data_IF_513164078629
#
_entry.id   IF_513164078629
#
_cell.length_a   1.000
_cell.length_b   1.000
_cell.length_c   1.000
_cell.angle_alpha   90.00
_cell.angle_beta   90.00
_cell.angle_gamma   90.00
#
_symmetry.space_group_name_H-M   'P 1'
#
loop_
_entity.id
_entity.type
_entity.pdbx_description
1 polymer ?
#
# COMPACT_ATOMS: atom_id res chain seq x y z
N UNK A 1 -7.79 2.94 -7.07
CA UNK A 1 -7.08 3.70 -5.85
C UNK A 1 -7.87 4.99 -6.56
N UNK A 2 -7.77 5.94 -5.58
CA UNK A 2 -8.43 7.66 -5.77
C UNK A 2 -8.13 8.12 -6.83
N UNK A 3 -8.10 9.32 -7.26
CA UNK A 3 -7.35 10.13 -8.26
C UNK A 3 -6.30 10.83 -6.82
N UNK A 4 -5.40 9.67 -6.54
CA UNK A 4 -3.90 10.65 -6.02
C UNK A 4 -3.50 11.46 -6.86
N UNK A 5 -3.23 12.50 -6.57
CA UNK A 5 -3.00 13.32 -7.58
C UNK A 5 -1.67 13.19 -8.33
N UNK A 6 -1.03 12.59 -9.37
CA UNK A 6 -0.50 12.46 -10.38
C UNK A 6 0.74 13.92 -10.17
N UNK A 7 2.14 13.54 -10.00
CA UNK A 7 3.24 14.83 -9.72
C UNK A 7 3.47 13.70 -11.11
N UNK A 8 4.25 14.97 -12.27
CA UNK A 8 5.20 14.46 -12.56
C UNK A 8 6.65 14.54 -12.09
N UNK A 9 7.49 14.10 -12.62
CA UNK A 9 8.96 13.71 -12.54
C UNK A 9 9.70 13.85 -13.65
N UNK A 10 10.69 14.69 -13.33
CA UNK A 10 11.56 15.26 -15.03
C UNK A 10 12.83 14.39 -14.73
N UNK A 11 13.51 13.84 -15.45
CA UNK A 11 14.78 13.02 -15.44
C UNK A 11 15.74 13.93 -15.65
N UNK A 12 17.03 13.82 -15.71
CA UNK A 12 18.11 14.79 -16.15
C UNK A 12 18.23 16.44 -16.04
N UNK A 13 17.58 16.79 -15.22
CA UNK A 13 17.63 18.03 -14.93
C UNK A 13 18.90 18.33 -14.05
N UNK A 14 19.31 19.96 -14.59
CA UNK A 14 20.10 20.35 -13.67
C UNK A 14 20.02 20.34 -12.12
N UNK A 15 20.96 19.63 -11.21
CA UNK A 15 20.51 19.61 -9.98
C UNK A 15 20.34 21.15 -9.33
N UNK A 16 18.80 21.66 -8.51
CA UNK A 16 18.65 22.23 -7.75
C UNK A 16 20.00 22.89 -6.60
N UNK A 17 20.41 21.62 -5.89
CA UNK A 17 21.03 21.78 -4.84
C UNK A 17 22.69 21.32 -5.19
N UNK A 18 22.90 20.52 -6.05
CA UNK A 18 24.53 20.19 -6.12
C UNK A 18 24.86 20.78 -7.55
N UNK A 19 24.91 21.76 -8.03
CA UNK A 19 25.55 22.40 -9.32
C UNK A 19 27.00 21.96 -10.35
N UNK A 20 26.32 21.04 -11.65
CA UNK A 20 27.00 20.35 -12.07
C UNK A 20 26.73 18.96 -11.92
N UNK A 21 25.54 18.56 -11.97
CA UNK A 21 25.02 17.37 -11.47
C UNK A 21 23.76 16.96 -12.08
N UNK A 22 23.21 15.87 -12.62
CA UNK A 22 22.00 15.52 -13.10
C UNK A 22 20.86 15.26 -11.86
N UNK A 23 19.67 15.21 -12.28
CA UNK A 23 18.92 14.70 -10.46
C UNK A 23 17.67 14.48 -11.65
N UNK A 24 16.15 13.83 -10.96
CA UNK A 24 15.24 13.49 -10.96
C UNK A 24 14.64 14.51 -10.17
N UNK A 25 13.69 15.40 -10.32
CA UNK A 25 12.94 16.29 -10.15
C UNK A 25 11.24 16.34 -10.08
N UNK A 26 10.58 16.83 -9.53
CA UNK A 26 9.46 16.50 -9.33
C UNK A 26 9.06 17.94 -10.18
N UNK A 27 7.45 18.02 -10.72
CA UNK A 27 6.51 19.34 -10.72
C UNK A 27 6.27 19.78 -9.14
N UNK A 28 5.73 21.09 -8.73
CA UNK A 28 5.53 21.52 -7.80
C UNK A 28 4.65 20.77 -6.61
N UNK A 29 4.38 20.48 -5.92
CA UNK A 29 3.62 19.97 -4.44
C UNK A 29 2.91 20.62 -3.59
N UNK A 30 3.20 21.80 -4.05
CA UNK A 30 2.40 22.90 -3.02
C UNK A 30 0.98 22.94 -3.04
N UNK A 31 0.39 22.23 -4.03
CA UNK A 31 -0.78 22.23 -4.10
C UNK A 31 -1.99 20.80 -3.17
N UNK A 32 -0.56 20.15 -3.23
CA UNK A 32 -1.03 18.91 -1.86
C UNK A 32 -0.64 18.94 -0.54
N UNK A 33 0.89 19.37 -0.71
CA UNK A 33 1.55 19.77 0.68
C UNK A 33 2.86 20.60 0.85
N UNK A 34 3.26 20.85 2.30
CA UNK A 34 4.40 21.49 2.15
C UNK A 34 5.41 20.30 1.79
N UNK A 35 7.07 21.05 2.07
CA UNK A 35 7.75 19.60 2.26
C UNK A 35 7.98 19.32 3.44
N UNK A 36 7.91 19.77 4.24
CA UNK A 36 7.74 19.32 5.91
C UNK A 36 7.07 18.28 6.08
N UNK A 37 5.56 18.27 5.63
CA UNK A 37 4.26 17.24 5.82
C UNK A 37 4.86 16.08 5.01
N UNK A 38 5.53 16.49 3.86
CA UNK A 38 6.06 15.39 2.65
C UNK A 38 7.24 14.99 3.10
N UNK A 39 8.37 15.00 3.73
CA UNK A 39 9.50 14.94 4.26
C UNK A 39 8.85 13.67 5.36
N UNK A 40 7.86 13.94 6.66
CA UNK A 40 7.35 12.96 7.65
C UNK A 40 6.85 11.69 7.15
N UNK A 41 6.11 12.14 6.11
CA UNK A 41 4.88 11.08 6.05
C UNK A 41 5.98 9.81 4.77
N UNK A 42 6.98 10.50 4.22
CA UNK A 42 8.09 9.77 3.40
C UNK A 42 8.87 8.70 4.49
N UNK A 43 9.26 9.73 5.43
CA UNK A 43 9.77 9.21 6.87
C UNK A 43 8.99 7.83 7.51
N UNK A 44 7.83 8.25 7.37
CA UNK A 44 6.69 7.09 7.89
C UNK A 44 6.88 5.87 6.97
N UNK A 45 6.47 6.24 5.54
CA UNK A 45 6.47 5.11 4.29
C UNK A 45 7.57 4.37 4.17
N UNK A 46 8.83 5.01 4.64
CA UNK A 46 9.87 3.90 4.45
C UNK A 46 10.08 3.48 5.58
N UNK A 47 9.74 3.44 6.89
CA UNK A 47 9.28 2.44 7.78
C UNK A 47 8.75 1.12 7.55
N UNK A 48 7.92 1.65 6.98
CA UNK A 48 6.74 0.39 6.07
C UNK A 48 6.66 0.43 5.27
N UNK A 49 7.58 -0.26 4.07
CA UNK A 49 7.53 -0.03 2.81
C UNK A 49 7.20 -1.11 1.71
N UNK A 50 6.79 -1.90 2.86
CA UNK A 50 5.53 -3.29 2.04
C UNK A 50 4.20 -2.55 1.70
N UNK A 51 4.36 -2.58 0.66
CA UNK A 51 2.62 -2.62 0.05
C UNK A 51 1.60 -3.35 0.72
N UNK A 52 0.29 -3.38 0.89
CA UNK A 52 -0.39 -4.13 1.06
C UNK A 52 -0.34 -5.31 1.01
N UNK A 53 -0.71 -5.27 -0.54
CA UNK A 53 -1.06 -6.51 -1.59
C UNK A 53 0.27 -7.37 -1.35
N UNK A 54 1.38 -6.50 -0.92
CA UNK A 54 2.74 -7.82 -0.62
C UNK A 54 3.34 -7.87 0.62
N UNK A 55 1.98 -7.62 1.66
CA UNK A 55 2.15 -8.17 3.10
C UNK A 55 2.17 -9.37 2.82
N UNK A 56 1.02 -10.35 2.40
CA UNK A 56 0.75 -11.71 2.04
C UNK A 56 2.36 -12.56 1.45
N UNK A 57 3.24 -11.96 0.81
CA UNK A 57 4.31 -12.39 0.42
C UNK A 57 5.16 -12.51 1.42
N UNK A 58 5.29 -11.63 2.40
CA UNK A 58 6.10 -11.43 3.57
C UNK A 58 6.19 -12.41 4.64
N UNK A 59 7.95 -13.27 4.32
CA UNK A 59 8.36 -13.82 5.46
C UNK A 59 8.67 -13.14 6.93
N UNK A 60 9.59 -12.18 6.31
CA UNK A 60 9.96 -11.30 7.78
C UNK A 60 10.03 -9.96 7.26
N UNK A 61 9.90 -9.10 8.46
CA UNK A 61 9.82 -7.76 8.59
C UNK A 61 10.49 -7.01 9.18
N UNK A 62 11.75 -6.78 9.30
CA UNK A 62 12.30 -6.05 10.59
C UNK A 62 12.75 -4.60 10.48
N UNK A 63 12.65 -3.84 11.31
CA UNK A 63 13.11 -2.01 11.28
C UNK A 63 13.66 -2.45 13.04
N UNK A 64 15.05 -1.86 12.46
CA UNK A 64 15.83 -1.61 13.67
C UNK A 64 16.04 -0.16 13.41
N UNK A 65 15.82 0.33 14.62
CA UNK A 65 15.84 1.90 15.39
C UNK A 65 17.24 2.00 15.51
N UNK A 66 18.53 3.20 15.56
CA UNK A 66 19.53 3.46 15.34
C UNK A 66 19.72 4.68 15.99
N UNK A 67 18.67 5.58 15.72
CA UNK A 67 18.84 6.69 16.30
C UNK A 67 17.04 7.48 15.92
N UNK A 68 16.84 8.82 16.74
CA UNK A 68 15.66 9.30 15.73
C UNK A 68 15.46 10.14 14.32
N UNK A 69 16.76 10.10 13.45
CA UNK A 69 17.02 9.99 12.18
C UNK A 69 17.73 8.74 11.25
N UNK A 70 18.08 7.88 12.05
CA UNK A 70 18.34 6.44 11.71
C UNK A 70 17.70 5.39 12.13
N UNK A 71 17.62 4.74 11.01
CA UNK A 71 16.99 2.86 10.97
C UNK A 71 17.93 2.26 10.02
N UNK A 72 17.76 0.67 10.50
CA UNK A 72 17.89 -0.45 9.40
C UNK A 72 16.74 -0.89 8.92
N UNK A 73 16.52 -1.23 7.63
CA UNK A 73 14.96 -1.89 7.37
C UNK A 73 15.08 -3.33 6.30
N UNK A 74 15.12 -4.50 6.63
CA UNK A 74 14.74 -5.72 5.99
C UNK A 74 13.43 -6.22 5.48
N UNK A 75 13.36 -6.36 4.66
CA UNK A 75 12.37 -7.24 4.06
C UNK A 75 12.20 -8.50 3.43
N UNK A 76 12.00 -9.53 3.78
CA UNK A 76 12.36 -11.29 3.28
C UNK A 76 10.60 -11.55 2.52
N UNK A 77 10.86 -11.93 1.49
CA UNK A 77 9.85 -12.22 0.40
C UNK A 77 9.95 -13.90 0.92
N UNK A 78 8.59 -14.50 1.20
CA UNK A 78 8.66 -16.36 1.85
C UNK A 78 8.63 -16.23 -0.15
N UNK A 79 10.03 -17.25 -0.43
CA UNK A 79 10.17 -17.92 -1.35
C UNK A 79 8.93 -19.32 -1.70
N UNK A 80 8.44 -20.25 -0.88
CA UNK A 80 7.03 -21.01 -0.57
C UNK A 80 5.71 -20.05 -1.42
N UNK A 81 5.58 -18.78 -0.90
CA UNK A 81 4.59 -18.31 -1.34
C UNK A 81 4.76 -17.74 -2.85
N UNK A 82 5.97 -16.96 -2.76
CA UNK A 82 5.98 -16.51 -4.55
C UNK A 82 5.78 -17.85 -5.24
N UNK A 83 6.18 -19.03 -5.03
CA UNK A 83 6.40 -20.18 -6.14
C UNK A 83 4.52 -20.47 -5.96
N UNK A 84 4.04 -20.35 -4.61
CA UNK A 84 2.33 -20.74 -4.73
C UNK A 84 1.72 -19.76 -5.71
N UNK A 85 2.54 -18.61 -5.60
CA UNK A 85 1.47 -17.58 -6.37
C UNK A 85 1.79 -17.57 -7.96
N UNK A 86 2.68 -18.51 -8.38
CA UNK A 86 3.23 -18.20 -9.64
C UNK A 86 4.37 -17.26 -10.07
N UNK A 87 5.13 -16.36 -9.18
CA UNK A 87 5.54 -15.41 -9.18
C UNK A 87 7.14 -15.88 -8.99
N UNK A 88 7.15 -16.82 -8.65
CA UNK A 88 8.89 -17.51 -8.69
C UNK A 88 8.92 -19.05 -8.72
N UNK A 89 9.72 -19.40 -9.43
CA UNK A 89 9.70 -20.57 -9.93
C UNK A 89 10.41 -22.03 -9.08
N UNK A 90 10.99 -21.55 -8.20
CA UNK A 90 11.44 -21.74 -6.79
C UNK A 90 10.90 -21.91 -5.40
N UNK A 91 10.98 -22.16 -4.39
CA UNK A 91 11.26 -21.87 -3.12
C UNK A 91 11.80 -21.22 -2.43
N UNK A 92 12.61 -20.23 -2.97
CA UNK A 92 13.73 -19.73 -2.49
C UNK A 92 13.07 -18.19 -1.98
N UNK A 93 13.57 -17.96 -0.92
CA UNK A 93 13.29 -16.66 -0.12
C UNK A 93 14.54 -15.58 -1.08
N UNK A 94 13.56 -14.16 -1.16
CA UNK A 94 14.36 -13.30 -1.69
C UNK A 94 14.15 -12.05 -0.68
N UNK A 95 15.16 -11.54 -0.75
CA UNK A 95 15.47 -9.86 0.02
C UNK A 95 14.53 -8.92 -0.84
N UNK A 96 13.70 -8.53 -0.79
CA UNK A 96 13.15 -7.57 -1.13
C UNK A 96 13.77 -6.19 -1.16
N UNK A 97 14.44 -6.12 0.05
CA UNK A 97 15.04 -4.35 0.97
C UNK A 97 15.48 -5.12 1.57
N UNK A 98 16.95 -4.21 1.71
CA UNK A 98 18.03 -4.61 2.69
C UNK A 98 18.82 -3.11 2.90
N UNK A 99 17.92 -1.74 3.44
CA UNK A 99 18.58 -0.68 3.41
C UNK A 99 18.83 -0.19 5.22
N UNK A 100 19.67 0.69 4.58
CA UNK A 100 19.87 1.40 6.18
C UNK A 100 19.56 3.00 5.46
N UNK A 101 19.00 3.69 6.11
CA UNK A 101 18.23 5.36 6.04
C UNK A 101 18.49 5.80 7.01
N UNK A 102 18.92 7.33 6.86
CA UNK A 102 19.55 8.25 7.89
C UNK A 102 18.78 9.23 7.16
N UNK A 103 18.18 9.92 7.86
CA UNK A 103 17.23 11.07 7.68
C UNK A 103 18.06 12.65 8.03
N UNK A 104 17.87 14.29 7.53
CA UNK A 104 18.16 15.28 8.28
C UNK A 104 16.98 15.76 8.21
N UNK A 105 16.01 15.66 9.17
CA UNK A 105 14.71 17.06 9.53
C UNK A 105 14.90 18.35 9.15
N UNK A 106 15.68 18.90 9.67
CA UNK A 106 16.58 20.37 9.01
C UNK A 106 16.91 20.47 8.11
N UNK A 107 17.66 19.59 7.09
CA UNK A 107 17.88 19.83 5.92
C UNK A 107 16.68 19.52 4.93
N UNK A 108 15.97 18.41 4.93
CA UNK A 108 14.75 17.33 4.20
C UNK A 108 15.49 16.90 3.48
N UNK A 109 16.43 16.00 4.06
CA UNK A 109 17.04 15.18 3.34
C UNK A 109 17.27 13.97 3.81
N UNK A 110 16.62 12.79 2.80
CA UNK A 110 16.82 11.64 3.52
C UNK A 110 18.03 10.56 2.57
N UNK A 111 18.73 9.59 3.28
CA UNK A 111 19.47 8.77 2.63
C UNK A 111 19.45 6.97 2.69
N UNK A 112 19.27 6.87 1.71
CA UNK A 112 18.67 5.23 1.75
C UNK A 112 20.17 4.98 0.99
N UNK A 113 20.86 3.48 2.05
CA UNK A 113 21.71 2.99 1.40
C UNK A 113 21.15 1.20 1.32
N UNK A 114 20.94 0.76 -0.02
CA UNK A 114 20.23 0.06 -0.49
C UNK A 114 21.90 -1.84 -0.46
N UNK A 115 21.23 -2.96 0.10
CA UNK A 115 22.39 -3.66 0.43
C UNK A 115 21.98 -4.92 -0.31
N UNK A 116 23.04 -5.70 -0.48
CA UNK A 116 22.79 -6.88 -0.82
C UNK A 116 22.19 -8.03 0.44
N UNK A 117 21.49 -9.24 0.27
CA UNK A 117 21.46 -10.21 1.23
C UNK A 117 22.37 -10.85 2.22
N UNK A 118 24.06 -9.70 1.62
CA UNK A 118 24.93 -10.26 2.34
C UNK A 118 25.77 -9.09 2.84
N UNK A 119 25.11 -7.97 3.13
CA UNK A 119 25.38 -6.59 3.13
C UNK A 119 25.95 -6.24 2.20
N UNK A 120 26.31 -6.28 0.98
CA UNK A 120 27.23 -5.82 0.50
C UNK A 120 26.35 -4.50 -0.14
N UNK A 121 26.84 -3.46 -0.19
CA UNK A 121 26.03 -2.19 -0.75
C UNK A 121 25.78 -2.70 -1.95
N UNK A 122 24.93 -1.84 -2.83
CA UNK A 122 24.76 -1.68 -4.34
C UNK A 122 23.99 -0.32 -4.71
N UNK A 123 23.88 0.62 -4.15
CA UNK A 123 23.51 1.93 -4.70
C UNK A 123 22.75 3.30 -3.44
N UNK A 124 23.36 3.83 -3.49
CA UNK A 124 22.63 4.92 -2.58
C UNK A 124 21.77 5.97 -3.25
N UNK A 125 20.41 5.89 -2.86
CA UNK A 125 19.29 6.89 -3.07
C UNK A 125 19.71 8.12 -1.82
N UNK A 126 19.14 9.30 -3.12
CA UNK A 126 19.32 10.60 -2.19
C UNK A 126 17.75 11.42 -2.34
N UNK A 127 16.96 11.36 -1.17
CA UNK A 127 15.96 11.88 -1.71
C UNK A 127 16.51 13.42 -0.81
N UNK A 128 16.10 14.94 -1.11
CA UNK A 128 16.05 16.27 -0.73
C UNK A 128 14.50 16.80 -1.24
N UNK A 129 14.12 17.50 -0.47
CA UNK A 129 12.79 18.51 -0.39
C UNK A 129 13.34 19.92 -0.51
N UNK A 130 13.30 20.48 -1.61
CA UNK A 130 12.87 21.63 -1.67
C UNK A 130 11.97 22.55 -1.41
N UNK A 131 12.13 23.84 -0.72
CA UNK A 131 10.61 24.39 -0.14
C UNK A 131 10.45 25.57 -1.04
N UNK A 132 10.75 25.73 -1.91
CA UNK A 132 9.87 27.08 -2.49
C UNK A 132 10.72 26.79 -4.24
N UNK A 133 9.79 26.32 -5.38
CA UNK A 133 8.46 25.26 -4.60
C UNK A 133 8.80 23.98 -3.88
N UNK A 134 7.74 23.71 -2.95
CA UNK A 134 7.65 22.25 -2.50
C UNK A 134 7.96 21.52 -3.64
N UNK A 135 9.26 20.36 -3.71
CA UNK A 135 9.80 19.81 -5.09
C UNK A 135 10.02 18.43 -4.26
N UNK A 136 10.14 17.31 -4.88
CA UNK A 136 11.16 16.25 -4.78
C UNK A 136 12.71 16.20 -5.46
N UNK A 137 13.77 16.34 -5.11
CA UNK A 137 14.93 16.05 -5.81
C UNK A 137 15.37 15.10 -5.00
N UNK A 138 15.46 13.96 -6.77
CA UNK A 138 15.79 12.27 -6.64
C UNK A 138 17.25 12.00 -7.07
N UNK A 139 18.23 11.56 -6.47
CA UNK A 139 19.49 10.88 -7.32
C UNK A 139 19.45 9.75 -7.03
N UNK A 140 20.41 8.68 -7.64
CA UNK A 140 20.79 7.29 -7.26
C UNK A 140 22.41 7.91 -7.48
N UNK A 141 22.94 7.00 -6.62
CA UNK A 141 24.83 7.15 -6.83
C UNK A 141 25.05 5.56 -7.10
N UNK A 142 25.58 5.14 -8.50
CA UNK A 142 25.74 3.27 -8.27
C UNK A 142 27.33 3.69 -8.84
N UNK A 143 28.14 3.03 -7.98
CA UNK A 143 29.36 2.63 -8.04
C UNK A 143 30.41 4.21 -7.96
N UNK A 144 29.69 5.00 -7.60
CA UNK A 144 30.23 6.68 -7.01
C UNK A 144 29.84 7.22 -8.06
N UNK A 145 29.48 7.03 -9.62
CA UNK A 145 28.32 8.15 -10.35
C UNK A 145 27.25 8.00 -9.78
N UNK A 146 27.06 9.42 -9.90
CA UNK A 146 25.19 9.80 -9.98
C UNK A 146 24.51 9.61 -10.99
N UNK A 147 23.47 8.92 -11.22
CA UNK A 147 22.66 8.67 -11.75
C UNK A 147 20.99 9.43 -12.00
N UNK A 148 20.18 9.84 -13.25
CA UNK A 148 19.22 10.21 -13.31
C UNK A 148 18.88 9.47 -14.90
N UNK A 149 17.31 9.03 -14.50
CA UNK A 149 16.69 9.04 -15.79
C UNK A 149 15.32 8.37 -15.51
N UNK A 150 14.63 8.37 -17.32
CA UNK A 150 13.35 8.02 -17.11
C UNK A 150 12.68 6.83 -15.70
N UNK A 151 13.66 5.84 -15.90
CA UNK A 151 13.04 4.42 -15.06
C UNK A 151 13.05 5.30 -13.67
N UNK A 152 13.94 5.87 -12.92
CA UNK A 152 14.68 6.33 -11.94
C UNK A 152 13.06 7.63 -11.42
N UNK A 153 13.02 8.40 -12.59
CA UNK A 153 11.92 9.29 -12.89
C UNK A 153 10.31 8.31 -12.35
N UNK A 154 10.11 7.29 -13.18
CA UNK A 154 8.63 6.71 -12.74
C UNK A 154 8.95 5.89 -11.42
N UNK A 155 10.11 5.60 -10.84
CA UNK A 155 10.45 5.25 -9.53
C UNK A 155 10.02 5.74 -8.94
N UNK A 156 10.48 7.24 -8.91
CA UNK A 156 10.45 8.17 -7.46
C UNK A 156 8.59 8.33 -7.56
N UNK A 157 7.52 8.58 -8.86
CA UNK A 157 6.26 8.68 -9.17
C UNK A 157 5.59 8.05 -8.27
N UNK A 158 5.87 6.90 -8.46
CA UNK A 158 5.48 5.28 -8.51
C UNK A 158 5.70 5.19 -6.82
N UNK A 159 6.84 5.07 -6.13
CA UNK A 159 7.14 4.58 -4.68
C UNK A 159 7.08 5.02 -3.97
N UNK A 160 7.87 7.17 -4.11
CA UNK A 160 7.50 7.88 -3.21
C UNK A 160 6.25 9.04 -3.07
N UNK A 161 5.95 9.74 -4.28
CA UNK A 161 5.37 10.34 -4.30
C UNK A 161 4.12 10.29 -4.53
N UNK A 162 3.40 9.12 -5.39
CA UNK A 162 1.91 8.80 -4.75
C UNK A 162 1.71 8.43 -3.84
N UNK A 163 2.62 7.43 -3.07
CA UNK A 163 2.15 6.69 -1.72
C UNK A 163 2.14 8.27 -0.71
N UNK A 164 3.13 8.69 -0.87
CA UNK A 164 3.06 9.57 0.38
C UNK A 164 1.75 11.24 0.21
N UNK A 165 1.41 11.24 -1.16
CA UNK A 165 0.52 11.95 -1.37
C UNK A 165 -0.79 11.42 -0.65
N UNK A 166 -0.86 10.23 -1.00
CA UNK A 166 -2.13 9.19 -0.84
C UNK A 166 -2.19 9.43 0.83
N UNK A 167 -1.15 9.25 1.54
CA UNK A 167 -1.13 9.72 3.32
C UNK A 167 -1.42 10.70 3.57
N UNK A 168 -1.02 12.12 2.83
CA UNK A 168 -1.52 13.31 3.20
C UNK A 168 -2.67 13.76 2.23
N UNK A 169 -3.09 13.09 1.74
CA UNK A 169 -4.65 13.54 1.42
C UNK A 169 -5.83 13.91 1.98
N UNK A 170 -6.40 15.05 1.77
CA UNK A 170 -7.13 15.14 2.80
C UNK A 170 -8.64 14.62 2.91
N UNK A 171 -8.52 13.90 3.82
CA UNK A 171 -10.06 12.99 3.72
C UNK A 171 -11.11 12.94 4.90
N UNK A 172 -11.90 12.89 4.41
CA UNK A 172 -13.42 12.91 5.90
C UNK A 172 -13.42 12.31 6.73
N UNK A 173 -13.12 11.00 7.03
CA UNK A 173 -12.56 10.32 8.08
C UNK A 173 -11.05 9.51 7.60
N UNK A 174 -10.33 9.57 8.84
CA UNK A 174 -9.52 8.84 8.70
C UNK A 174 -9.52 7.72 9.35
N UNK A 175 -8.58 6.17 8.83
CA UNK A 175 -8.70 5.26 9.11
C UNK A 175 -7.00 4.58 10.20
N UNK A 176 -7.46 4.99 11.40
CA UNK A 176 -6.24 4.64 12.67
C UNK A 176 -5.32 2.72 12.30
N UNK A 177 -4.26 2.88 12.37
CA UNK A 177 -3.60 1.26 12.29
C UNK A 177 -3.43 1.29 14.17
N UNK A 178 -3.27 0.12 14.29
CA UNK A 178 -3.37 -0.02 15.36
C UNK A 178 -3.90 -0.32 16.63
N UNK A 179 -5.54 -0.17 16.28
CA UNK A 179 -6.18 0.08 17.25
C UNK A 179 -6.41 -1.38 18.17
N UNK A 180 -6.90 -1.60 19.17
CA UNK A 180 -6.49 -2.30 20.33
C UNK A 180 -8.05 -2.49 19.97
N UNK A 181 -8.47 -3.69 19.33
CA UNK A 181 -10.15 -4.17 19.14
C UNK A 181 -10.86 -4.55 20.57
N UNK A 182 -11.88 -4.28 21.10
CA UNK A 182 -12.69 -4.96 21.66
C UNK A 182 -13.24 -6.44 21.71
N UNK A 183 -13.36 -6.55 20.26
CA UNK A 183 -14.06 -7.68 19.57
C UNK A 183 -13.43 -8.95 19.59
N UNK A 184 -14.02 -10.00 20.04
CA UNK A 184 -13.28 -11.27 19.74
C UNK A 184 -12.17 -11.45 20.66
N UNK A 185 -11.95 -11.08 21.81
CA UNK A 185 -10.94 -11.61 22.41
C UNK A 185 -9.63 -10.35 22.35
N UNK A 186 -9.86 -9.08 21.63
CA UNK A 186 -8.79 -8.31 21.14
C UNK A 186 -7.94 -8.47 19.97
N UNK A 187 -6.84 -7.82 19.93
CA UNK A 187 -5.97 -7.56 19.58
C UNK A 187 -5.55 -6.50 18.29
N UNK A 188 -4.34 -6.53 17.69
CA UNK A 188 -4.66 -5.45 16.50
C UNK A 188 -5.38 -5.26 15.31
N UNK A 189 -6.27 -4.27 15.18
CA UNK A 189 -7.07 -3.55 14.11
C UNK A 189 -7.16 -2.89 13.44
N UNK A 190 -7.14 -2.14 12.36
CA UNK A 190 -7.31 -0.87 12.25
C UNK A 190 -8.96 -0.18 12.11
N UNK A 191 -9.25 0.95 12.32
CA UNK A 191 -10.87 1.53 12.64
C UNK A 191 -10.86 2.86 11.79
N UNK A 192 -11.60 2.75 11.53
CA UNK A 192 -12.44 4.81 10.82
C UNK A 192 -12.75 5.72 12.19
N UNK A 193 -12.36 6.81 11.71
CA UNK A 193 -13.08 7.80 12.63
C UNK A 193 -14.55 7.31 12.37
N UNK A 194 -15.08 8.27 13.56
CA UNK A 194 -16.96 8.45 13.09
C UNK A 194 -17.37 8.59 11.98
N UNK A 195 -18.03 7.93 11.23
CA UNK A 195 -18.88 8.52 9.60
C UNK A 195 -20.12 9.05 9.94
N UNK A 196 -20.44 9.21 11.08
CA UNK A 196 -22.18 9.48 11.05
C UNK A 196 -22.09 11.22 10.21
N UNK A 197 -21.52 11.82 9.99
CA UNK A 197 -21.73 13.26 8.72
C UNK A 197 -21.90 12.83 7.85
N UNK A 198 -21.62 11.51 7.52
CA UNK A 198 -21.61 11.40 5.76
C UNK A 198 -22.49 9.83 4.94
N UNK A 199 -22.29 8.86 6.48
CA UNK A 199 -23.16 7.68 6.53
C UNK A 199 -23.88 7.56 7.32
N UNK A 200 -25.47 6.73 7.40
CA UNK A 200 -26.12 5.89 8.07
C UNK A 200 -25.09 4.12 8.22
N UNK A 201 -25.47 4.14 9.20
CA UNK A 201 -25.02 2.48 9.57
C UNK A 201 -25.50 1.84 8.37
N UNK A 202 -26.52 1.63 7.82
CA UNK A 202 -27.36 1.00 6.27
C UNK A 202 -26.46 1.17 5.36
N UNK A 203 -26.49 2.72 4.95
CA UNK A 203 -24.97 2.90 3.72
C UNK A 203 -23.87 2.68 4.21
N UNK A 204 -22.88 2.55 5.41
CA UNK A 204 -21.58 2.17 5.50
C UNK A 204 -22.13 0.78 4.95
N UNK A 205 -22.59 -0.69 5.82
CA UNK A 205 -22.73 -1.46 5.04
C UNK A 205 -23.25 -2.01 4.00
N UNK A 206 -23.72 -1.48 3.39
CA UNK A 206 -24.61 -1.81 1.79
C UNK A 206 -23.63 -1.34 1.36
N UNK A 207 -22.81 -0.36 0.93
CA UNK A 207 -21.81 0.42 0.63
C UNK A 207 -20.47 -0.38 0.47
N UNK A 208 -20.04 -1.06 1.51
CA UNK A 208 -19.11 -1.61 1.85
C UNK A 208 -19.12 -3.04 1.29
N UNK A 209 -20.52 -3.69 1.52
CA UNK A 209 -20.20 -5.21 0.68
C UNK A 209 -20.34 -4.68 -1.07
N UNK A 210 -21.11 -4.31 -1.32
CA UNK A 210 -20.65 -3.84 -2.62
C UNK A 210 -18.89 -3.87 -2.96
N UNK A 211 -18.54 -3.12 -2.49
CA UNK A 211 -17.22 -2.51 -2.49
C UNK A 211 -15.97 -4.02 -2.31
N UNK A 212 -16.26 -4.68 -1.42
CA UNK A 212 -15.96 -5.85 -1.42
C UNK A 212 -15.93 -6.76 -2.64
N UNK A 213 -17.38 -7.05 -3.25
CA UNK A 213 -17.68 -7.53 -4.59
C UNK A 213 -16.60 -7.13 -5.57
N UNK A 214 -16.47 -5.87 -5.83
CA UNK A 214 -15.59 -4.75 -6.39
C UNK A 214 -14.79 -4.65 -6.27
N UNK A 215 -13.51 -5.32 -6.05
CA UNK A 215 -12.16 -4.53 -5.59
C UNK A 215 -11.54 -3.62 -6.37
N UNK A 216 -11.39 -2.44 -5.43
CA UNK A 216 -10.51 -1.80 -6.85
C UNK A 216 -9.22 -1.90 -7.32
N UNK A 217 -9.44 -1.94 -8.71
CA UNK A 217 -8.31 -2.29 -9.64
C UNK A 217 -8.71 -3.61 -10.23
N UNK A 218 -10.20 -4.08 -10.18
CA UNK A 218 -10.84 -5.29 -11.21
C UNK A 218 -11.74 -4.12 -12.07
N UNK A 219 -11.06 -4.24 -13.00
CA UNK A 219 -12.34 -3.22 -13.88
C UNK A 219 -13.90 -4.11 -14.14
N UNK A 220 -14.41 -3.37 -14.53
CA UNK A 220 -16.03 -4.26 -15.22
C UNK A 220 -15.34 -5.45 -15.87
N UNK A 221 -15.65 -6.54 -15.06
CA UNK A 221 -16.24 -7.79 -15.45
C UNK A 221 -16.70 -8.49 -16.70
N UNK A 222 -15.46 -8.59 -17.60
CA UNK A 222 -15.16 -9.71 -19.02
C UNK A 222 -15.00 -11.24 -18.14
N UNK A 223 -14.77 -11.31 -19.08
CA UNK A 223 -13.82 -13.00 -18.65
C UNK A 223 -13.21 -13.22 -16.94
N UNK A 224 -12.72 -12.45 -16.92
CA UNK A 224 -11.57 -12.46 -15.80
C UNK A 224 -12.18 -12.30 -14.30
N UNK A 225 -13.50 -12.78 -14.27
CA UNK A 225 -14.25 -12.79 -12.59
C UNK A 225 -15.25 -13.20 -12.52
N UNK A 226 -15.75 -13.78 -11.30
CA UNK A 226 -16.41 -15.00 -11.59
C UNK A 226 -17.69 -14.72 -10.13
N UNK A 227 -18.84 -13.63 -9.73
CA UNK A 227 -19.26 -13.71 -8.95
C UNK A 227 -20.54 -14.35 -9.00
N UNK A 228 -20.80 -15.17 -7.52
CA UNK A 228 -22.11 -15.81 -6.98
C UNK A 228 -22.51 -15.65 -6.05
N UNK A 229 -23.54 -14.83 -6.33
CA UNK A 229 -23.61 -14.56 -4.85
C UNK A 229 -25.33 -15.32 -4.63
N UNK A 230 -25.27 -15.31 -3.18
CA UNK A 230 -26.55 -15.75 -2.39
C UNK A 230 -26.96 -14.43 -1.31
N UNK A 231 -27.75 -14.89 -0.77
CA UNK A 231 -28.54 -13.85 0.61
C UNK A 231 -27.80 -12.88 1.56
N UNK A 232 -26.82 -13.76 1.95
CA UNK A 232 -26.15 -13.73 3.10
C UNK A 232 -24.33 -14.25 2.94
N UNK A 233 -24.15 -14.75 1.30
CA UNK A 233 -22.61 -14.93 1.04
C UNK A 233 -22.49 -14.23 -0.32
N UNK A 234 -21.13 -14.45 -1.24
CA UNK A 234 -20.31 -14.28 -2.39
C UNK A 234 -19.49 -15.08 -2.17
N UNK A 235 -19.46 -15.62 -3.10
CA UNK A 235 -17.88 -15.41 -3.50
C UNK A 235 -17.75 -15.37 -5.24
N UNK A 236 -16.20 -14.76 -5.10
CA UNK A 236 -15.96 -13.61 -6.14
C UNK A 236 -14.32 -14.67 -6.35
N UNK A 237 -13.87 -14.96 -8.11
CA UNK A 237 -13.12 -15.79 -8.58
C UNK A 237 -12.64 -14.29 -9.24
N UNK A 238 -11.32 -13.70 -8.65
CA UNK A 238 -10.48 -13.33 -9.94
C UNK A 238 -9.68 -13.78 -10.49
N UNK A 239 -9.68 -14.17 -11.60
CA UNK A 239 -8.70 -14.71 -12.71
C UNK A 239 -7.63 -13.61 -13.01
N UNK A 240 -6.88 -13.24 -11.90
CA UNK A 240 -5.50 -12.24 -12.03
C UNK A 240 -4.44 -12.97 -12.79
N UNK A 241 -4.46 -12.24 -13.90
CA UNK A 241 -3.05 -12.89 -14.77
C UNK A 241 -2.12 -11.44 -15.19
N UNK A 242 -3.03 -10.02 -14.86
CA UNK A 242 -2.29 -8.80 -14.72
C UNK A 242 -1.84 -7.62 -13.99
N UNK A 243 -2.24 -7.96 -12.64
CA UNK A 243 -1.91 -6.94 -11.13
C UNK A 243 -0.81 -7.58 -10.76
N UNK A 244 -0.86 -9.00 -10.83
CA UNK A 244 0.16 -9.63 -10.23
C UNK A 244 1.49 -9.78 -11.14
N UNK A 245 1.18 -9.32 -12.07
CA UNK A 245 2.30 -9.15 -13.31
C UNK A 245 2.77 -7.77 -13.52
N UNK A 246 2.05 -7.05 -13.12
CA UNK A 246 2.40 -5.79 -12.70
C UNK A 246 3.05 -5.07 -11.75
N UNK A 247 3.16 -6.12 -10.58
CA UNK A 247 4.36 -6.01 -10.10
C UNK A 247 5.78 -6.57 -10.08
N UNK A 248 6.06 -6.42 -11.76
CA UNK A 248 6.97 -6.59 -12.62
C UNK A 248 8.55 -7.62 -12.14
N UNK A 249 7.57 -8.96 -11.07
CA UNK A 249 8.17 -10.33 -10.68
C UNK A 249 8.02 -11.39 -11.97
N UNK A 250 7.55 -10.94 -12.91
CA UNK A 250 6.93 -12.14 -13.92
C UNK A 250 6.73 -11.76 -15.33
N UNK A 251 7.15 -10.70 -15.94
CA UNK A 251 7.67 -10.02 -17.10
C UNK A 251 8.03 -11.75 -18.52
N UNK A 252 8.72 -12.24 -17.34
CA UNK A 252 8.70 -13.84 -18.36
C UNK A 252 8.48 -15.55 -17.42
N UNK A 253 7.87 -14.80 -16.44
CA UNK A 253 7.27 -16.08 -16.07
C UNK A 253 6.73 -16.81 -16.87
N UNK A 254 7.06 -18.01 -17.22
CA UNK A 254 6.05 -19.23 -17.81
C UNK A 254 5.24 -19.49 -17.04
N UNK A 255 5.15 -19.30 -15.69
CA UNK A 255 4.33 -20.48 -15.00
C UNK A 255 2.91 -20.50 -15.32
N UNK A 256 1.62 -21.25 -14.75
CA UNK A 256 0.21 -20.84 -14.80
C UNK A 256 0.19 -19.84 -13.56
N UNK A 257 -0.44 -18.81 -13.89
CA UNK A 257 -1.36 -18.33 -13.11
C UNK A 257 -2.15 -18.97 -12.27
N UNK A 258 -2.53 -19.06 -10.98
CA UNK A 258 -3.37 -19.10 -9.96
C UNK A 258 -4.52 -18.22 -9.49
N UNK A 259 -5.70 -18.94 -9.43
CA UNK A 259 -6.92 -18.02 -9.70
C UNK A 259 -7.20 -17.35 -7.92
N UNK A 260 -7.46 -16.42 -7.62
CA UNK A 260 -7.51 -15.80 -6.36
C UNK A 260 -9.14 -16.06 -6.01
N UNK A 261 -9.55 -16.32 -5.44
CA UNK A 261 -10.78 -16.36 -4.80
C UNK A 261 -11.01 -15.62 -3.12
N UNK A 262 -12.00 -14.93 -3.02
CA UNK A 262 -12.40 -14.54 -2.33
C UNK A 262 -14.38 -14.88 -1.81
N UNK A 263 -14.14 -15.67 -0.81
CA UNK A 263 -15.42 -16.33 -0.33
C UNK A 263 -16.02 -15.11 0.84
N UNK A 264 -16.83 -14.62 0.97
CA UNK A 264 -17.32 -13.69 1.93
C UNK A 264 -18.89 -13.85 2.53
N UNK A 265 -18.83 -14.25 3.98
CA UNK A 265 -19.70 -14.01 4.19
C UNK A 265 -20.43 -13.12 4.86
N UNK A 266 -21.74 -12.44 5.04
CA UNK A 266 -22.11 -11.33 5.47
C UNK A 266 -23.63 -11.39 6.52
N UNK A 267 -23.14 -10.62 7.36
CA UNK A 267 -24.16 -10.84 8.36
C UNK A 267 -24.69 -9.25 9.45
N UNK A 268 -25.61 -8.62 8.42
CA UNK A 268 -26.16 -7.29 8.44
C UNK A 268 -26.23 -7.18 10.12
N UNK A 269 -27.32 -8.03 10.88
CA UNK A 269 -27.49 -7.79 11.86
C UNK A 269 -26.70 -7.45 12.94
N UNK A 270 -25.38 -8.49 12.86
CA UNK A 270 -24.44 -8.43 13.99
C UNK A 270 -23.47 -7.87 12.98
N UNK A 271 -23.63 -6.34 12.11
CA UNK A 271 -22.61 -6.00 11.49
C UNK A 271 -21.20 -6.16 11.07
N UNK A 272 -21.28 -7.64 10.51
CA UNK A 272 -19.61 -8.50 10.10
C UNK A 272 -20.01 -8.59 8.78
N UNK A 273 -18.87 -8.80 8.18
CA UNK A 273 -18.24 -9.30 7.14
C UNK A 273 -17.03 -10.34 7.26
N UNK A 274 -17.56 -11.19 6.84
CA UNK A 274 -16.05 -12.27 6.81
C UNK A 274 -15.55 -12.85 5.40
N UNK A 275 -14.49 -12.24 5.18
CA UNK A 275 -14.03 -12.60 3.70
C UNK A 275 -12.61 -13.67 3.72
N UNK A 276 -12.68 -14.79 3.13
CA UNK A 276 -11.87 -15.58 3.38
C UNK A 276 -10.73 -15.41 1.60
N UNK A 277 -9.83 -15.55 1.81
CA UNK A 277 -8.76 -15.31 0.69
C UNK A 277 -8.05 -16.33 0.02
N UNK A 278 -8.00 -17.16 -1.15
CA UNK A 278 -7.19 -18.13 -1.14
C UNK A 278 -6.47 -18.02 -2.25
N UNK A 279 -5.50 -18.69 -2.97
CA UNK A 279 -5.01 -19.17 -4.49
C UNK A 279 -4.77 -20.29 -4.67
N UNK A 280 -5.78 -20.84 -5.50
CA UNK A 280 -5.86 -22.39 -6.11
C UNK A 280 -6.80 -22.81 -4.84
N UNK A 281 -5.99 -23.38 -3.75
CA UNK A 281 -6.74 -24.11 -2.45
C UNK A 281 -5.91 -23.80 -1.21
N UNK A 282 -4.99 -22.90 -1.46
CA UNK A 282 -4.44 -22.06 -0.24
C UNK A 282 -4.90 -20.99 0.28
N UNK A 283 -4.87 -21.53 1.92
CA UNK A 283 -5.74 -20.34 2.46
C UNK A 283 -4.40 -19.42 2.56
N UNK A 284 -4.62 -17.74 2.12
CA UNK A 284 -3.77 -16.33 2.01
C UNK A 284 -4.07 -15.73 3.60
N UNK A 285 -5.22 -15.69 3.69
CA UNK A 285 -5.89 -14.56 4.98
C UNK A 285 -6.59 -15.13 5.03
N UNK A 286 -7.61 -14.69 6.15
CA UNK A 286 -9.32 -14.35 6.52
C UNK A 286 -9.41 -12.80 6.95
N UNK A 287 -10.36 -12.06 5.83
CA UNK A 287 -10.16 -10.83 6.77
C UNK A 287 -11.50 -10.57 7.56
N UNK A 288 -11.71 -9.94 8.52
CA UNK A 288 -12.81 -9.71 9.00
C UNK A 288 -12.99 -8.16 9.38
N UNK A 289 -14.46 -7.32 8.93
CA UNK A 289 -14.84 -6.17 9.07
C UNK A 289 -15.83 -6.33 10.04
N UNK A 290 -16.16 -5.48 10.84
CA UNK A 290 -17.25 -5.44 11.64
C UNK A 290 -17.99 -3.46 11.68
N UNK A 291 -19.18 -3.43 11.40
CA UNK A 291 -19.85 -1.97 11.70
C UNK A 291 -19.95 -1.63 13.46
N UNK A 292 -19.33 -0.70 13.64
CA UNK A 292 -20.01 -0.21 14.73
C UNK A 292 -21.17 0.44 14.56
N UNK A 293 -22.58 0.89 15.50
CA UNK A 293 -23.77 1.48 15.11
C UNK A 293 -23.14 2.99 15.93
N UNK A 294 -22.79 3.15 16.81
CA UNK A 294 -23.00 4.38 17.53
C UNK A 294 -21.39 4.53 18.04
N UNK A 295 -20.78 5.51 17.61
CA UNK A 295 -20.61 6.24 16.32
C UNK A 295 -20.51 5.25 15.64
N UNK A 296 -21.22 5.28 13.96
CA UNK A 296 -20.99 4.66 12.93
C UNK A 296 -19.55 4.86 12.44
N UNK A 297 -18.75 3.17 12.76
CA UNK A 297 -17.35 3.38 12.32
C UNK A 297 -17.01 1.69 11.58
N UNK A 298 -15.62 1.56 11.10
CA UNK A 298 -15.78 0.58 10.33
C UNK A 298 -14.36 -0.19 11.16
N UNK A 299 -14.27 -0.89 11.54
CA UNK A 299 -12.46 -1.81 12.13
C UNK A 299 -12.94 -3.00 11.23
N UNK A 300 -11.52 -2.85 11.19
CA UNK A 300 -11.18 -4.18 9.91
C UNK A 300 -9.50 -4.66 10.68
N UNK A 301 -9.20 -5.91 10.27
CA UNK A 301 -8.14 -7.01 10.55
C UNK A 301 -7.92 -8.34 9.73
N UNK A 302 -6.90 -8.72 9.76
CA UNK A 302 -6.62 -9.64 8.83
C UNK A 302 -6.16 -10.56 9.68
N UNK A 303 -6.33 -12.06 9.94
CA UNK A 303 -5.62 -13.13 10.15
C UNK A 303 -5.00 -13.45 9.36
N UNK A 304 -3.52 -13.76 9.91
CA UNK A 304 -2.57 -14.49 8.19
C UNK A 304 -1.59 -15.48 9.13
N UNK A 305 -1.15 -16.57 8.91
CA UNK A 305 -0.80 -17.50 9.45
C UNK A 305 -0.86 -17.63 10.88
N UNK A 306 -2.42 -17.39 11.05
CA UNK A 306 -2.61 -17.43 13.11
C UNK A 306 -2.38 -16.43 13.53
N UNK A 307 -1.86 -15.10 12.56
CA UNK A 307 -1.61 -13.95 13.33
C UNK A 307 -2.55 -12.87 12.91
N UNK A 308 -3.01 -11.84 13.95
CA UNK A 308 -4.04 -10.87 13.61
C UNK A 308 -2.91 -10.10 13.02
N UNK A 309 -3.26 -8.95 11.85
CA UNK A 309 -2.91 -8.01 10.91
C UNK A 309 -3.62 -6.53 11.57
N UNK A 310 -3.14 -5.33 11.88
CA UNK A 310 -3.69 -4.22 11.79
C UNK A 310 -3.09 -3.04 12.08
N UNK A 311 -1.97 -3.50 10.96
CA UNK A 311 -0.74 -2.39 11.01
C UNK A 311 -1.04 -1.34 10.08
N UNK A 312 -0.31 -0.79 9.75
CA UNK A 312 -0.35 0.81 8.62
C UNK A 312 -1.03 -0.26 7.20
N UNK A 313 -0.76 -1.13 6.61
CA UNK A 313 -0.56 -1.49 5.54
C UNK A 313 -2.57 -1.99 5.25
N UNK A 314 -2.68 -2.55 6.43
CA UNK A 314 -4.18 -2.99 6.15
C UNK A 314 -5.06 -1.70 6.82
N UNK A 315 -4.55 -0.52 7.61
CA UNK A 315 -5.51 0.94 7.80
C UNK A 315 -5.08 1.52 5.58
N UNK A 316 -4.20 1.59 5.36
CA UNK A 316 -4.44 2.06 4.13
C UNK A 316 -5.22 1.50 2.84
N UNK A 317 -5.94 0.03 3.47
CA UNK A 317 -6.57 -0.28 2.45
C UNK A 317 -7.99 -0.28 2.66
N UNK A 318 -8.63 -0.13 4.26
CA UNK A 318 -9.39 -0.01 4.69
C UNK A 318 -9.33 1.77 4.41
N UNK A 319 -8.82 2.48 3.95
CA UNK A 319 -9.06 3.64 4.14
C UNK A 319 -9.46 3.89 2.83
N UNK A 320 -8.75 3.06 1.50
CA UNK A 320 -9.42 3.02 0.18
C UNK A 320 -10.91 2.91 0.28
N UNK A 321 -11.10 1.81 0.84
CA UNK A 321 -12.89 1.62 1.55
C UNK A 321 -13.91 2.85 1.43
N UNK A 322 -13.13 2.92 2.77
CA UNK A 322 -13.58 4.24 3.56
C UNK A 322 -14.13 5.61 2.72
N UNK A 323 -13.24 5.51 2.14
CA UNK A 323 -13.05 6.85 1.15
C UNK A 323 -14.10 6.63 -0.41
N UNK A 324 -14.16 5.45 -0.49
CA UNK A 324 -14.80 5.09 -1.92
C UNK A 324 -16.35 5.16 -1.22
N UNK A 325 -16.62 4.35 -0.35
CA UNK A 325 -17.96 4.58 0.15
C UNK A 325 -18.50 5.98 0.83
N UNK A 326 -17.91 6.68 1.46
CA UNK A 326 -18.08 8.21 1.49
C UNK A 326 -18.37 9.13 0.32
N UNK A 327 -17.47 8.32 -0.74
CA UNK A 327 -17.67 9.37 -2.21
C UNK A 327 -19.15 9.13 -2.76
N UNK A 328 -19.10 7.41 -2.57
CA UNK A 328 -20.32 7.14 -3.00
C UNK A 328 -21.86 7.31 -2.69
N UNK A 329 -21.91 7.45 -1.00
CA UNK A 329 -22.86 8.42 -0.20
C UNK A 329 -23.07 10.00 -1.06
N UNK A 330 -22.14 10.78 -1.05
CA UNK A 330 -22.52 11.86 -1.76
C UNK A 330 -22.74 11.78 -3.33
N UNK A 331 -23.51 10.56 -3.87
CA UNK A 331 -23.66 10.96 -5.38
C UNK A 331 -22.94 10.59 -6.62
N UNK A 332 -21.06 10.20 -6.21
CA UNK A 332 -20.67 9.54 -7.47
C UNK A 332 -21.00 8.74 -8.23
N UNK A 333 -21.06 8.57 -9.11
CA UNK A 333 -21.85 7.40 -9.94
C UNK A 333 -20.70 6.04 -10.55
N UNK A 334 -20.16 5.82 -9.72
CA UNK A 334 -18.96 4.62 -9.60
C UNK A 334 -18.28 4.31 -8.74
N UNK A 335 -17.77 2.92 -8.63
CA UNK A 335 -17.13 2.34 -7.51
C UNK A 335 -15.30 2.90 -8.24
N UNK A 336 -15.35 2.77 -9.48
CA UNK A 336 -13.91 3.09 -10.27
C UNK A 336 -13.35 4.41 -10.46
N UNK A 337 -11.88 4.37 -10.25
CA UNK A 337 -11.09 5.84 -10.43
C UNK A 337 -10.83 5.55 -11.33
#
# INVERSE_FOLDING_TARGET
MGNVPQVKCHENVDSPTDSGFKSVVSESLEDYCTADAFYDSLWLLMRSPVHPMEAMMVKEQQVVDQGEEEFTIKVIYDGQKLKLYGLAPESRDYYKLNQKVVGNRKELTIVCQDMKGDGTHLHTGCCKLLRDPARLEYSRIVDGERRSGQALASLVETTYIAPVLTVLARRKAKVLPNHVSELHGGGPSVISEPLDEWLTYDMAFEFFVEAVKYPPGVEDHGEHTRLVETDDSFELVCFEHEQLRALNYAKDSTLPARDMTYMGRVDKAAGEIVVICSVGRELLFTSFTHFHRDPVRIESWQVADGKRLGGLAEACVLQGYVDMIVRKAEGSTGWYF
#
